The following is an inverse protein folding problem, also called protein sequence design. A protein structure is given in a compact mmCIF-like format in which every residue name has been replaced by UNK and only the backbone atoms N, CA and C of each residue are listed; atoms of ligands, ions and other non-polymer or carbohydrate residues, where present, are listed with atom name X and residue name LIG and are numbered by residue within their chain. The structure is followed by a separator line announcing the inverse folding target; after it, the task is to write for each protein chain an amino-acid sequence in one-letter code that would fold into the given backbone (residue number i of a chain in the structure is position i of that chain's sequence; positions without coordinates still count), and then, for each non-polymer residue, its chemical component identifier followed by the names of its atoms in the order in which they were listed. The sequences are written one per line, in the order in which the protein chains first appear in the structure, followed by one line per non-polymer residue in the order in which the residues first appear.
data_IF_903641328550
#
_entry.id   IF_903641328550
#
_cell.length_a   1.000
_cell.length_b   1.000
_cell.length_c   1.000
_cell.angle_alpha   90.00
_cell.angle_beta   90.00
_cell.angle_gamma   90.00
#
_symmetry.space_group_name_H-M   'P 1'
#
loop_
_entity.id
_entity.type
_entity.pdbx_description
1 polymer ?
#
# COMPACT_ATOMS: atom_id res chain seq x y z
N UNK A 1 -31.22 21.33 8.49
CA UNK A 1 -30.06 21.69 7.62
C UNK A 1 -29.31 20.73 7.78
N UNK A 2 -28.98 20.16 6.30
CA UNK A 2 -28.19 18.77 6.73
C UNK A 2 -26.55 18.72 6.97
N UNK A 3 -26.15 17.96 7.92
CA UNK A 3 -24.49 18.20 7.74
C UNK A 3 -24.04 17.58 6.44
N UNK A 4 -22.75 18.22 5.94
CA UNK A 4 -22.43 17.30 4.68
C UNK A 4 -20.75 17.18 5.70
N UNK A 5 -20.07 15.94 5.79
CA UNK A 5 -19.02 15.45 5.83
C UNK A 5 -18.09 15.58 4.47
N UNK A 6 -16.90 16.32 4.59
CA UNK A 6 -16.16 15.94 3.34
C UNK A 6 -14.59 15.34 4.07
N UNK A 7 -14.10 14.33 2.99
CA UNK A 7 -12.54 14.16 3.26
C UNK A 7 -11.84 15.37 2.75
N UNK A 8 -10.57 15.93 3.13
CA UNK A 8 -10.16 16.65 2.68
C UNK A 8 -8.68 16.19 2.03
N UNK A 9 -7.74 16.29 1.55
CA UNK A 9 -6.73 15.67 1.20
C UNK A 9 -5.31 16.13 1.81
N UNK A 10 -5.24 16.59 3.34
CA UNK A 10 -4.62 16.37 4.34
C UNK A 10 -4.11 15.30 4.71
N UNK A 11 -2.63 15.06 5.05
CA UNK A 11 -1.99 14.18 6.11
C UNK A 11 -1.54 14.87 6.81
N UNK A 12 -1.49 15.71 7.07
CA UNK A 12 -1.14 16.38 8.70
C UNK A 12 -1.49 15.20 9.61
N UNK A 13 -0.22 15.58 10.29
CA UNK A 13 -0.73 14.95 11.69
C UNK A 13 -0.86 12.90 11.80
N UNK A 14 -0.81 12.09 10.70
CA UNK A 14 -1.15 10.83 10.59
C UNK A 14 -0.42 10.20 10.52
N UNK A 15 -0.34 8.99 10.36
CA UNK A 15 0.85 8.27 11.01
C UNK A 15 0.63 7.07 9.55
N UNK A 16 1.39 6.70 9.13
CA UNK A 16 1.73 5.83 7.71
C UNK A 16 2.18 4.59 7.66
N UNK A 17 1.93 3.30 7.13
CA UNK A 17 2.90 2.45 6.94
C UNK A 17 2.84 2.04 5.66
N UNK A 18 4.06 1.92 5.34
CA UNK A 18 4.11 1.49 3.85
C UNK A 18 4.47 -0.10 3.48
N UNK A 19 3.64 -0.83 2.96
CA UNK A 19 4.61 -2.34 2.35
C UNK A 19 4.99 -2.73 1.59
N UNK A 20 6.06 -2.55 1.34
CA UNK A 20 6.72 -2.55 -0.40
C UNK A 20 7.25 -3.82 -1.11
N UNK A 21 6.87 -4.45 -2.07
CA UNK A 21 7.49 -6.12 -2.22
C UNK A 21 8.60 -5.48 -2.73
N UNK A 22 9.60 -6.66 -2.55
CA UNK A 22 11.03 -6.55 -2.76
C UNK A 22 11.13 -7.23 -4.50
N UNK A 23 10.43 -7.50 -5.18
CA UNK A 23 10.31 -7.91 -6.33
C UNK A 23 10.75 -6.74 -7.75
N UNK A 24 11.28 -6.85 -8.34
CA UNK A 24 11.47 -5.30 -9.16
C UNK A 24 11.75 -4.57 -8.48
N UNK A 25 12.89 -4.59 -7.84
CA UNK A 25 13.26 -3.72 -6.78
C UNK A 25 13.61 -1.85 -7.07
N UNK A 26 14.42 -2.14 -8.44
CA UNK A 26 14.10 -0.88 -9.12
C UNK A 26 13.03 -0.19 -9.31
N UNK A 27 11.58 -0.61 -9.30
CA UNK A 27 10.33 -0.15 -9.80
C UNK A 27 10.15 0.24 -8.35
N UNK A 28 10.07 -0.79 -7.38
CA UNK A 28 9.61 -0.53 -6.60
C UNK A 28 10.24 0.50 -5.41
N UNK A 29 11.49 0.61 -5.81
CA UNK A 29 11.99 1.46 -4.95
C UNK A 29 11.59 3.33 -5.38
N UNK A 30 11.10 2.68 -6.76
CA UNK A 30 10.77 4.53 -7.46
C UNK A 30 9.24 5.12 -6.76
N UNK A 31 8.35 3.55 -6.77
CA UNK A 31 7.34 3.36 -6.15
C UNK A 31 7.24 4.03 -4.61
N UNK A 32 7.62 4.01 -3.85
CA UNK A 32 8.17 4.18 -2.83
C UNK A 32 8.70 5.39 -2.39
N UNK A 33 9.68 5.73 -3.01
CA UNK A 33 9.84 7.19 -3.35
C UNK A 33 8.84 8.24 -3.25
N UNK A 34 8.12 8.12 -4.52
CA UNK A 34 6.70 7.98 -5.00
C UNK A 34 5.69 8.61 -4.16
N UNK A 35 5.28 7.48 -3.09
CA UNK A 35 4.55 7.46 -2.41
C UNK A 35 4.94 8.20 -1.26
N UNK A 36 6.01 8.41 -0.45
CA UNK A 36 6.56 9.22 0.37
C UNK A 36 6.76 10.83 -0.03
N UNK A 37 6.66 11.16 -0.98
CA UNK A 37 7.01 12.09 -1.51
C UNK A 37 5.37 12.65 -1.87
N UNK A 38 4.51 12.05 -2.08
CA UNK A 38 2.85 12.30 -2.14
C UNK A 38 2.82 12.80 -0.84
N UNK A 39 2.81 11.76 0.00
CA UNK A 39 2.24 11.85 1.34
C UNK A 39 3.14 13.23 1.96
N UNK A 40 4.29 13.43 1.78
CA UNK A 40 5.12 14.72 2.35
C UNK A 40 4.23 16.43 2.18
N UNK A 41 4.37 15.90 0.77
CA UNK A 41 3.34 17.13 0.34
C UNK A 41 2.34 17.46 0.60
N UNK A 42 1.39 16.26 1.31
CA UNK A 42 0.48 17.01 1.67
C UNK A 42 0.17 16.83 3.10
N UNK A 43 1.11 17.04 3.85
CA UNK A 43 1.96 16.94 4.92
C UNK A 43 2.01 16.27 5.89
N UNK A 44 2.32 15.10 5.42
CA UNK A 44 3.00 14.08 6.77
C UNK A 44 4.55 14.32 6.86
N UNK A 45 4.37 14.15 8.21
CA UNK A 45 6.36 14.01 8.62
C UNK A 45 6.85 12.95 8.16
N UNK A 46 8.21 13.10 7.71
CA UNK A 46 9.03 11.57 7.17
C UNK A 46 9.14 10.47 8.39
N UNK A 47 9.35 11.00 9.49
CA UNK A 47 8.79 10.35 11.21
C UNK A 47 8.03 9.46 11.07
N UNK A 48 6.54 10.03 10.32
CA UNK A 48 5.15 9.12 10.99
C UNK A 48 5.26 8.24 10.06
N UNK A 49 5.95 7.79 8.77
CA UNK A 49 6.00 7.20 7.56
C UNK A 49 6.46 6.00 8.30
N UNK A 50 6.83 4.78 7.88
CA UNK A 50 7.67 3.33 8.16
C UNK A 50 7.27 2.39 7.05
N UNK A 51 8.35 2.54 6.71
CA UNK A 51 8.11 1.33 5.33
C UNK A 51 8.94 -0.19 5.46
N UNK A 52 8.04 -1.05 4.91
CA UNK A 52 8.64 -2.54 5.51
C UNK A 52 8.37 -3.38 4.49
N UNK A 53 9.77 -3.86 3.90
CA UNK A 53 10.19 -4.30 2.43
C UNK A 53 10.13 -6.01 2.75
N UNK A 54 8.96 -6.61 2.10
CA UNK A 54 8.95 -8.28 1.58
C UNK A 54 8.87 -8.58 0.26
N UNK A 55 9.28 -9.70 0.71
CA UNK A 55 10.24 -10.25 -0.64
C UNK A 55 8.39 -10.43 -1.98
N UNK A 56 7.58 -10.54 -1.58
CA UNK A 56 7.16 -10.55 -3.06
C UNK A 56 5.37 -9.76 -3.01
N UNK A 57 4.73 -9.86 -3.72
CA UNK A 57 3.67 -9.30 -3.88
C UNK A 57 2.83 -9.90 -2.63
N UNK A 58 2.59 -11.60 -2.77
CA UNK A 58 1.44 -12.05 -2.66
C UNK A 58 1.97 -12.20 -0.91
N UNK A 59 2.67 -11.97 -0.11
CA UNK A 59 3.32 -11.99 1.25
C UNK A 59 3.13 -10.20 1.67
N UNK A 60 2.62 -9.08 1.03
CA UNK A 60 2.17 -7.96 1.36
C UNK A 60 0.80 -8.08 2.07
N UNK A 61 -0.29 -8.96 2.40
CA UNK A 61 -1.49 -8.98 2.74
C UNK A 61 -0.97 -9.86 4.62
N UNK A 62 -0.43 -10.59 4.37
CA UNK A 62 -0.19 -10.93 5.72
C UNK A 62 0.70 -9.81 6.86
N UNK A 63 1.62 -9.33 6.12
CA UNK A 63 2.49 -7.96 6.78
C UNK A 63 1.09 -6.92 7.11
N UNK A 64 0.71 -6.51 6.05
CA UNK A 64 -0.32 -5.45 6.17
C UNK A 64 -1.26 -5.84 7.11
N UNK A 65 -1.75 -6.85 7.04
CA UNK A 65 -2.55 -6.95 8.14
C UNK A 65 -2.09 -7.10 9.75
N UNK A 66 -0.77 -6.88 10.09
CA UNK A 66 -0.12 -7.19 11.12
C UNK A 66 0.09 -5.57 11.53
N UNK A 67 0.49 -4.95 10.63
CA UNK A 67 0.76 -3.61 10.96
C UNK A 67 -0.81 -2.53 11.33
N UNK A 68 -2.16 -2.84 10.33
CA UNK A 68 -3.23 -2.47 10.74
C UNK A 68 -3.81 -2.96 12.01
N UNK A 69 -3.59 -4.21 12.26
CA UNK A 69 -4.16 -4.54 13.55
C UNK A 69 -3.49 -3.83 14.69
N UNK A 70 -1.93 -3.53 14.59
CA UNK A 70 -0.99 -2.98 15.62
C UNK A 70 -1.74 -1.69 16.50
N UNK A 71 -2.73 -0.89 15.36
CA UNK A 71 -3.40 0.42 15.66
C UNK A 71 -2.56 1.41 16.21
N UNK A 72 -1.03 0.80 15.35
CA UNK A 72 -0.36 2.49 15.33
C UNK A 72 -0.48 3.45 13.87
N UNK A 73 -0.96 2.80 13.06
CA UNK A 73 -1.28 3.89 11.47
C UNK A 73 -3.01 4.15 11.35
N UNK A 74 -2.74 5.53 10.73
CA UNK A 74 -4.19 5.83 10.54
C UNK A 74 -4.42 4.81 8.77
N UNK A 75 -3.29 4.53 7.74
CA UNK A 75 -3.11 3.81 7.08
C UNK A 75 -2.53 2.81 6.51
N UNK A 76 -2.59 2.07 5.68
CA UNK A 76 -1.89 1.09 5.53
C UNK A 76 -1.38 0.95 3.80
N UNK A 77 -0.49 1.53 3.56
CA UNK A 77 -0.49 1.64 1.88
C UNK A 77 0.38 0.45 1.40
N UNK A 78 0.05 -0.53 0.37
CA UNK A 78 1.03 -1.92 -0.14
C UNK A 78 1.17 -1.39 -1.68
N UNK A 79 2.38 -1.28 -1.91
CA UNK A 79 2.55 -1.22 -3.07
C UNK A 79 3.76 -2.68 -3.43
N UNK A 80 3.14 -2.51 -5.00
CA UNK A 80 3.74 -3.68 -5.39
C UNK A 80 4.01 -3.85 -6.88
N UNK A 81 5.27 -4.66 -7.69
CA UNK A 81 5.37 -4.87 -8.81
C UNK A 81 5.05 -6.14 -9.15
N UNK A 82 3.64 -6.24 -10.24
CA UNK A 82 3.76 -7.47 -10.72
C UNK A 82 4.25 -7.57 -12.10
N UNK A 83 4.43 -8.21 -12.64
CA UNK A 83 5.36 -8.26 -13.87
C UNK A 83 4.30 -9.31 -14.71
N UNK A 84 3.38 -8.97 -15.94
CA UNK A 84 2.75 -9.79 -16.58
C UNK A 84 3.54 -10.63 -17.47
N UNK A 85 4.14 -12.05 -17.46
CA UNK A 85 4.80 -12.97 -18.74
C UNK A 85 3.62 -13.56 -19.21
N UNK A 86 4.48 -14.77 -19.70
CA UNK A 86 3.57 -15.69 -20.74
C UNK A 86 2.69 -16.41 -20.57
N UNK A 87 2.68 -16.63 -18.34
CA UNK A 87 2.30 -17.57 -18.09
C UNK A 87 0.84 -16.42 -17.34
N UNK A 88 -0.58 -17.05 -17.02
CA UNK A 88 -1.18 -16.33 -16.29
C UNK A 88 -0.74 -16.23 -14.60
N UNK A 89 0.22 -16.58 -14.13
CA UNK A 89 0.83 -16.38 -12.85
C UNK A 89 0.46 -14.74 -12.38
N UNK A 90 0.71 -13.87 -13.33
CA UNK A 90 0.39 -12.10 -13.12
C UNK A 90 -0.61 -12.14 -12.82
N UNK A 91 -1.99 -12.76 -13.21
CA UNK A 91 -3.44 -12.35 -13.26
C UNK A 91 -3.71 -12.83 -11.41
N UNK A 92 -3.04 -14.16 -10.94
CA UNK A 92 -3.28 -14.93 -9.59
C UNK A 92 -2.94 -14.12 -9.00
N UNK A 93 -1.54 -13.73 -8.97
CA UNK A 93 -0.69 -12.97 -7.62
C UNK A 93 -1.07 -11.39 -7.12
N UNK A 94 -1.27 -10.94 -8.63
CA UNK A 94 -2.28 -9.59 -8.38
C UNK A 94 -3.50 -9.66 -7.80
N UNK A 95 -4.13 -10.33 -8.29
CA UNK A 95 -5.92 -10.90 -7.81
C UNK A 95 -5.71 -11.28 -6.01
N UNK A 96 -5.12 -12.30 -5.87
CA UNK A 96 -5.02 -12.75 -4.70
C UNK A 96 -4.59 -11.20 -3.71
N UNK A 97 -3.29 -10.66 -3.96
CA UNK A 97 -2.63 -10.12 -3.00
C UNK A 97 -4.02 -8.79 -3.04
N UNK A 98 -4.76 -8.04 -4.12
CA UNK A 98 -5.98 -6.85 -3.73
C UNK A 98 -6.75 -7.34 -3.06
N UNK A 99 -7.18 -9.20 -3.23
CA UNK A 99 -8.26 -9.59 -2.34
C UNK A 99 -8.29 -9.28 -1.01
N UNK A 100 -6.91 -9.78 -0.50
CA UNK A 100 -6.08 -9.93 0.98
C UNK A 100 -6.21 -8.41 1.39
N UNK A 101 -5.46 -7.33 0.80
CA UNK A 101 -5.54 -6.18 1.13
C UNK A 101 -6.85 -5.47 1.41
N UNK A 102 -7.97 -5.52 0.72
CA UNK A 102 -9.60 -5.10 -0.14
C UNK A 102 -9.96 -5.99 2.16
N UNK A 103 -10.07 -7.26 2.15
CA UNK A 103 -10.08 -7.86 3.61
C UNK A 103 -9.85 -7.48 4.24
N UNK A 104 -8.53 -6.64 4.87
CA UNK A 104 -7.91 -6.42 5.81
C UNK A 104 -8.45 -5.02 6.42
N UNK A 105 -9.09 -4.23 5.32
CA UNK A 105 -9.83 -2.88 5.32
C UNK A 105 -10.70 -3.10 6.17
N UNK A 106 -11.54 -3.85 5.98
CA UNK A 106 -12.78 -3.81 6.46
C UNK A 106 -12.69 -4.61 7.32
N UNK A 107 -11.72 -5.68 8.23
CA UNK A 107 -11.67 -6.53 9.23
C UNK A 107 -11.01 -5.62 10.16
N UNK A 108 -10.37 -4.66 9.81
CA UNK A 108 -9.41 -3.32 10.67
C UNK A 108 -9.83 -2.10 10.99
N UNK A 109 -11.06 -1.98 10.03
CA UNK A 109 -11.53 -0.69 10.04
C UNK A 109 -10.03 0.52 9.65
N UNK A 110 -9.00 -0.23 9.19
CA UNK A 110 -7.78 0.72 9.12
C UNK A 110 -7.80 0.72 6.91
N UNK A 111 -7.98 2.23 6.39
CA UNK A 111 -7.53 1.81 5.54
C UNK A 111 -6.00 1.47 4.97
N UNK A 112 -6.67 0.18 4.12
CA UNK A 112 -5.47 -0.44 3.84
C UNK A 112 -5.57 -0.07 1.76
N UNK A 113 -4.89 0.24 1.69
CA UNK A 113 -4.62 0.69 0.07
C UNK A 113 -3.66 -0.34 -0.94
N UNK A 114 -4.14 -0.45 -2.10
CA UNK A 114 -2.97 -1.46 -3.13
C UNK A 114 -3.02 -0.09 -4.16
N UNK A 115 -1.49 0.12 -4.10
CA UNK A 115 -1.11 0.56 -5.73
C UNK A 115 0.24 -0.37 -6.40
N UNK A 116 -0.44 -0.64 -7.14
CA UNK A 116 0.31 -1.66 -8.05
C UNK A 116 1.19 -1.32 -9.08
N UNK A 117 2.28 -1.62 -9.98
CA UNK A 117 2.17 -1.29 -11.18
C UNK A 117 2.23 -2.80 -11.87
N UNK A 118 1.50 -2.98 -12.54
CA UNK A 118 1.00 -4.08 -13.63
C UNK A 118 1.77 -3.99 -15.10
N UNK A 119 2.81 -4.65 -15.46
CA UNK A 119 3.18 -4.34 -17.06
C UNK A 119 2.61 -5.44 -18.09
N UNK A 120 2.04 -5.20 -19.43
CA UNK A 120 1.74 -6.17 -20.25
C UNK A 120 3.04 -7.07 -20.73
N UNK A 121 4.41 -6.20 -21.19
CA UNK A 121 5.40 -6.90 -21.35
C UNK A 121 6.67 -6.36 -20.58
N UNK A 122 7.42 -7.25 -20.85
CA UNK A 122 8.55 -7.09 -20.12
C UNK A 122 10.04 -6.90 -21.32
#
# INVERSE_FOLDING_TARGET
MANVIKADLSAKGKKFAIVISRFNEFISSNLLEGCIDTLTRHGAQEAAIEAVWVPGAFEIPVIAQKLAKSKKYDAVICLGTVIRGSTPHFEFVASEAAKGVAKISLDTTVPCIFGKIGRAHV
#
